data_IF_762710921269
#
_entry.id   IF_762710921269
#
_cell.length_a   1.000
_cell.length_b   1.000
_cell.length_c   1.000
_cell.angle_alpha   90.00
_cell.angle_beta   90.00
_cell.angle_gamma   90.00
#
_symmetry.space_group_name_H-M   'P 1'
#
loop_
_entity.id
_entity.type
_entity.pdbx_description
1 polymer ?
#
# COMPACT_ATOMS: atom_id res chain seq x y z
N UNK A 1 20.11 15.87 16.63
CA UNK A 1 18.97 14.80 15.89
C UNK A 1 19.71 15.46 13.98
N UNK A 2 20.54 14.40 13.73
CA UNK A 2 21.25 14.74 12.62
C UNK A 2 20.87 15.14 11.34
N UNK A 3 19.79 16.23 11.21
CA UNK A 3 19.74 16.74 10.61
C UNK A 3 18.91 16.06 8.92
N UNK A 4 18.55 14.87 9.92
CA UNK A 4 17.75 14.24 8.31
C UNK A 4 16.09 14.40 8.87
N UNK A 5 15.47 14.91 8.17
CA UNK A 5 13.82 14.72 7.92
C UNK A 5 13.47 13.42 7.35
N UNK A 6 12.45 12.78 7.85
CA UNK A 6 11.64 11.60 7.36
C UNK A 6 10.54 11.88 6.68
N UNK A 7 9.79 11.09 5.90
CA UNK A 7 8.45 11.02 5.92
C UNK A 7 7.93 9.63 5.53
N UNK A 8 6.77 8.74 5.79
CA UNK A 8 6.32 7.57 5.73
C UNK A 8 4.62 7.75 5.54
N UNK A 9 4.61 9.11 5.28
CA UNK A 9 3.23 9.45 4.61
C UNK A 9 3.03 10.91 4.47
N UNK A 10 3.84 11.86 3.84
CA UNK A 10 3.49 13.46 3.01
C UNK A 10 2.68 12.74 2.00
N UNK A 11 1.40 13.55 1.88
CA UNK A 11 0.52 13.83 0.75
C UNK A 11 -0.23 15.08 0.46
N UNK A 12 0.02 15.52 -0.44
CA UNK A 12 -0.34 16.71 -1.09
C UNK A 12 -1.76 16.35 -2.14
N UNK A 13 -2.46 17.13 -1.99
CA UNK A 13 -3.66 17.30 -3.12
C UNK A 13 -3.47 18.71 -3.77
N UNK A 14 -3.66 18.71 -5.17
CA UNK A 14 -3.50 19.78 -6.10
C UNK A 14 -4.67 19.22 -7.58
N UNK A 15 -4.91 20.73 -7.88
CA UNK A 15 -6.11 20.54 -8.66
C UNK A 15 -5.83 19.51 -9.55
N UNK A 16 -4.62 19.33 -9.97
CA UNK A 16 -4.80 18.45 -10.98
C UNK A 16 -4.68 17.09 -10.95
N UNK A 17 -4.54 16.57 -9.37
CA UNK A 17 -4.51 15.51 -8.85
C UNK A 17 -3.69 14.90 -7.88
N UNK A 18 -3.04 14.09 -6.99
CA UNK A 18 -2.81 13.85 -5.54
C UNK A 18 -0.96 13.21 -5.71
N UNK A 19 -0.32 13.85 -4.65
CA UNK A 19 1.14 13.55 -4.52
C UNK A 19 1.07 12.71 -3.37
N UNK A 20 1.84 11.24 -3.27
CA UNK A 20 2.35 10.92 -1.96
C UNK A 20 3.70 10.56 -2.17
N UNK A 21 4.09 11.00 -1.00
CA UNK A 21 5.79 11.04 -1.05
C UNK A 21 6.10 10.21 0.72
N UNK A 22 7.05 9.28 0.33
CA UNK A 22 7.93 8.54 1.55
C UNK A 22 9.47 8.81 1.36
N UNK A 23 10.57 8.48 2.23
CA UNK A 23 11.74 8.84 1.93
C UNK A 23 12.42 10.12 3.17
N UNK A 24 13.59 10.47 2.42
CA UNK A 24 14.16 11.50 3.70
C UNK A 24 15.02 12.46 3.04
N UNK A 25 14.82 13.60 3.97
CA UNK A 25 15.87 14.60 3.17
C UNK A 25 16.54 14.99 4.59
N UNK A 26 18.44 15.24 3.98
CA UNK A 26 18.91 15.60 4.85
C UNK A 26 19.61 16.92 5.06
N UNK A 27 19.03 17.67 5.45
CA UNK A 27 19.22 19.03 5.87
C UNK A 27 21.33 19.68 5.97
N UNK A 28 21.40 18.61 6.55
CA UNK A 28 23.24 19.18 6.64
C UNK A 28 23.97 19.22 5.43
N UNK A 29 23.51 18.16 4.42
CA UNK A 29 23.91 18.45 2.96
C UNK A 29 23.17 18.24 1.71
N UNK A 30 21.76 18.75 2.34
CA UNK A 30 20.75 18.59 0.83
C UNK A 30 20.51 17.88 0.46
N UNK A 31 20.73 16.47 0.74
CA UNK A 31 20.35 15.47 -0.06
C UNK A 31 18.87 14.79 -0.03
N UNK A 32 18.45 14.61 -0.71
CA UNK A 32 17.03 13.58 -1.03
C UNK A 32 16.82 12.32 -1.68
N UNK A 33 16.48 11.46 -0.92
CA UNK A 33 15.91 10.37 -1.06
C UNK A 33 14.77 9.76 -1.02
N UNK A 34 13.82 9.92 -2.56
CA UNK A 34 12.44 10.52 -1.93
C UNK A 34 11.72 9.11 -2.91
N UNK A 35 10.70 7.93 -2.57
CA UNK A 35 9.69 7.32 -3.46
C UNK A 35 8.44 8.61 -3.75
N UNK A 36 8.39 8.98 -4.76
CA UNK A 36 6.53 9.53 -4.74
C UNK A 36 6.24 8.83 -5.45
N UNK A 37 4.51 8.48 -5.46
CA UNK A 37 3.47 8.43 -6.49
C UNK A 37 2.40 9.52 -6.94
N UNK A 38 2.48 10.10 -7.99
CA UNK A 38 1.83 11.00 -8.58
C UNK A 38 0.58 10.60 -8.98
N UNK A 39 -0.60 10.49 -8.47
CA UNK A 39 -2.00 10.42 -9.56
C UNK A 39 -2.68 11.65 -9.39
N UNK A 40 -2.70 11.23 -11.53
CA UNK A 40 -3.24 12.67 -11.94
C UNK A 40 -5.17 12.00 -11.84
N UNK A 41 -5.81 13.34 -12.15
CA UNK A 41 -7.16 13.00 -12.17
C UNK A 41 -7.59 12.49 -13.65
N UNK A 42 -8.73 11.75 -12.99
CA UNK A 42 -9.35 11.45 -14.98
C UNK A 42 -9.22 12.58 -16.20
N UNK A 43 -9.65 13.47 -15.70
CA UNK A 43 -9.63 14.94 -16.38
C UNK A 43 -8.16 15.01 -16.81
N UNK A 44 -7.29 15.40 -16.24
CA UNK A 44 -6.34 15.55 -16.57
C UNK A 44 -5.17 14.44 -17.22
N UNK A 45 -5.55 13.53 -16.72
CA UNK A 45 -5.28 12.30 -17.58
C UNK A 45 -5.58 11.76 -19.25
N UNK A 46 -6.78 11.96 -19.23
CA UNK A 46 -7.80 12.50 -20.37
C UNK A 46 -6.90 13.13 -21.57
N UNK A 47 -6.01 14.11 -20.94
CA UNK A 47 -5.39 15.65 -21.74
C UNK A 47 -3.89 15.66 -21.78
N UNK A 48 -3.55 14.13 -21.23
CA UNK A 48 -2.16 13.83 -21.44
C UNK A 48 -2.23 12.72 -21.45
N UNK A 49 -2.72 12.00 -21.78
CA UNK A 49 -3.17 10.27 -22.09
C UNK A 49 -3.75 10.20 -23.93
N UNK A 50 -4.60 10.78 -24.19
CA UNK A 50 -5.27 10.96 -25.45
C UNK A 50 -4.34 11.86 -26.75
N UNK A 51 -3.57 10.69 -27.44
CA UNK A 51 -3.40 10.96 -29.05
C UNK A 51 -1.60 11.71 -28.74
N UNK A 52 -0.90 12.41 -28.06
CA UNK A 52 0.04 13.49 -28.10
C UNK A 52 1.45 13.06 -27.46
N UNK A 53 1.11 12.25 -26.65
CA UNK A 53 2.39 12.04 -25.56
C UNK A 53 2.74 10.63 -25.26
N UNK A 54 2.58 9.96 -26.38
CA UNK A 54 3.23 8.38 -26.72
C UNK A 54 4.46 7.67 -25.74
N UNK A 55 5.48 8.76 -25.02
CA UNK A 55 6.24 8.50 -24.46
C UNK A 55 5.84 8.11 -23.04
N UNK A 56 5.39 9.02 -22.18
CA UNK A 56 5.16 9.13 -20.72
C UNK A 56 3.83 7.83 -20.45
N UNK A 57 2.77 7.74 -21.37
CA UNK A 57 2.31 6.79 -20.54
C UNK A 57 2.58 5.47 -20.40
N UNK A 58 3.61 4.77 -21.36
CA UNK A 58 4.74 3.84 -20.90
C UNK A 58 4.80 3.71 -18.61
N UNK A 59 5.49 4.94 -18.29
CA UNK A 59 5.55 5.13 -17.04
C UNK A 59 4.76 5.26 -16.30
N UNK A 60 3.36 5.41 -16.90
CA UNK A 60 2.02 5.40 -15.64
C UNK A 60 1.06 4.18 -16.16
N UNK A 61 0.57 3.77 -14.97
CA UNK A 61 -0.47 2.75 -14.69
C UNK A 61 -1.56 3.30 -14.07
N UNK A 62 -2.66 3.28 -15.14
CA UNK A 62 -4.36 3.27 -15.06
C UNK A 62 -4.59 2.53 -14.07
N UNK A 63 -5.13 3.29 -12.99
CA UNK A 63 -6.54 2.77 -12.66
C UNK A 63 -7.81 2.67 -12.91
N UNK A 64 -8.77 1.98 -11.91
CA UNK A 64 -10.14 1.50 -12.38
C UNK A 64 -11.05 3.01 -12.39
N UNK A 65 -10.60 3.86 -11.93
CA UNK A 65 -11.31 5.39 -11.85
C UNK A 65 -10.91 6.23 -13.13
N UNK A 66 -10.25 5.37 -13.74
CA UNK A 66 -9.43 6.24 -15.31
C UNK A 66 -8.46 7.25 -14.92
N UNK A 67 -7.60 7.15 -13.64
CA UNK A 67 -6.72 8.16 -13.23
C UNK A 67 -5.69 7.55 -13.64
N UNK A 68 -4.05 8.11 -13.27
CA UNK A 68 -2.78 7.67 -13.98
C UNK A 68 -1.90 7.73 -12.58
N UNK A 69 -1.44 6.95 -11.98
CA UNK A 69 -0.49 6.42 -10.93
C UNK A 69 0.81 6.31 -11.79
N UNK A 70 1.60 7.50 -11.32
CA UNK A 70 2.99 7.43 -11.92
C UNK A 70 4.07 6.98 -10.75
N UNK A 71 5.13 6.18 -10.53
CA UNK A 71 5.60 5.91 -9.83
C UNK A 71 6.95 6.88 -9.90
N UNK A 72 7.49 7.51 -8.99
CA UNK A 72 9.26 8.85 -9.54
C UNK A 72 10.18 8.44 -8.27
N UNK A 73 10.82 8.35 -8.52
CA UNK A 73 11.82 8.27 -7.97
C UNK A 73 12.72 9.95 -8.02
N UNK A 74 12.94 10.45 -6.65
CA UNK A 74 14.07 11.37 -6.40
C UNK A 74 15.31 11.58 -5.60
N UNK A 75 16.25 11.58 -6.61
CA UNK A 75 17.38 11.64 -5.67
C UNK A 75 18.34 13.05 -5.59
N UNK A 76 19.50 13.00 -5.24
CA UNK A 76 20.18 14.57 -5.71
C UNK A 76 20.18 15.22 -4.20
N UNK A 77 20.59 16.47 -4.88
CA UNK A 77 20.06 17.40 -3.56
C UNK A 77 18.29 18.33 -3.80
N UNK A 78 18.34 19.06 -2.60
CA UNK A 78 17.87 20.20 -2.84
C UNK A 78 17.34 21.50 -3.61
N UNK A 79 19.00 21.84 -4.43
CA UNK A 79 18.95 22.16 -5.20
C UNK A 79 19.00 21.66 -6.54
N UNK A 80 19.85 20.20 -6.80
CA UNK A 80 19.83 19.90 -8.07
C UNK A 80 18.98 18.27 -7.99
N UNK A 81 17.82 18.32 -8.10
CA UNK A 81 16.63 17.15 -7.93
C UNK A 81 16.51 16.39 -8.90
N UNK A 82 16.78 15.22 -9.05
CA UNK A 82 17.06 14.00 -9.83
C UNK A 82 15.70 13.42 -10.15
N UNK A 83 14.62 13.42 -11.12
CA UNK A 83 13.73 12.40 -11.20
C UNK A 83 13.75 11.49 -11.90
N UNK A 84 13.10 10.44 -11.64
CA UNK A 84 13.26 9.05 -12.69
C UNK A 84 12.15 8.74 -12.70
N UNK A 85 11.95 7.42 -13.45
CA UNK A 85 10.64 6.57 -13.12
C UNK A 85 11.13 5.38 -12.46
N UNK A 86 10.33 5.51 -10.98
CA UNK A 86 10.80 4.33 -9.94
C UNK A 86 10.11 2.38 -10.86
N UNK A 87 10.91 2.14 -11.60
CA UNK A 87 10.59 0.86 -12.23
C UNK A 87 10.66 0.20 -11.00
N UNK A 88 11.45 -0.17 -10.35
CA UNK A 88 11.10 -1.19 -8.72
C UNK A 88 9.41 -1.18 -8.34
N UNK A 89 8.77 0.43 -8.00
CA UNK A 89 7.34 0.26 -7.64
C UNK A 89 6.32 -0.12 -8.37
N UNK A 90 7.00 0.81 -9.96
CA UNK A 90 6.07 0.47 -10.53
C UNK A 90 5.69 -0.84 -11.05
N UNK A 91 7.08 -1.83 -10.95
CA UNK A 91 6.82 -3.66 -10.82
C UNK A 91 5.75 -4.40 -9.98
N UNK A 92 6.13 -3.34 -8.71
CA UNK A 92 4.86 -4.21 -7.70
C UNK A 92 3.57 -3.85 -7.64
N UNK A 93 3.72 -2.46 -8.24
CA UNK A 93 1.98 -1.96 -8.62
C UNK A 93 1.52 -3.00 -9.85
N UNK A 94 2.35 -3.44 -10.65
CA UNK A 94 1.48 -4.23 -11.89
C UNK A 94 1.61 -5.85 -10.78
N UNK A 95 2.45 -6.43 -10.16
CA UNK A 95 2.53 -7.29 -9.92
C UNK A 95 1.40 -7.76 -9.14
N UNK A 96 1.07 -6.52 -7.83
CA UNK A 96 0.24 -6.73 -6.60
C UNK A 96 -1.41 -6.25 -7.34
N UNK A 97 -1.59 -5.82 -8.65
CA UNK A 97 -2.68 -5.25 -9.00
C UNK A 97 -2.95 -3.96 -7.97
N UNK A 98 -1.79 -3.18 -6.92
CA UNK A 98 -2.25 -1.99 -6.31
C UNK A 98 -1.60 -0.72 -7.11
N UNK A 99 -2.86 -0.73 -7.67
CA UNK A 99 -2.55 1.28 -8.47
C UNK A 99 -3.50 1.78 -7.41
N UNK A 100 -2.68 3.37 -7.28
CA UNK A 100 -3.13 4.00 -5.85
C UNK A 100 -4.14 4.82 -6.90
N UNK A 101 -4.67 5.48 -5.70
CA UNK A 101 -5.86 6.48 -6.22
C UNK A 101 -5.57 8.19 -5.51
N UNK A 102 -6.54 8.89 -6.08
CA UNK A 102 -5.99 10.27 -5.66
C UNK A 102 -7.19 10.11 -4.39
N UNK A 103 -8.11 9.26 -4.31
CA UNK A 103 -7.66 8.79 -2.42
C UNK A 103 -7.71 8.20 -1.78
N UNK A 104 -6.61 7.45 -2.59
CA UNK A 104 -5.64 6.68 -1.59
C UNK A 104 -4.33 6.49 -1.97
N UNK A 105 -3.73 7.44 -2.49
CA UNK A 105 -2.10 8.12 -3.17
C UNK A 105 -1.27 7.43 -2.73
N UNK A 106 -0.97 7.33 -1.36
CA UNK A 106 -0.32 6.39 -0.74
C UNK A 106 -0.78 4.43 -0.85
N UNK A 107 -1.51 4.50 -0.81
CA UNK A 107 -1.91 3.05 -1.40
C UNK A 107 -0.61 2.05 -1.37
N UNK A 108 -0.04 2.27 -2.23
CA UNK A 108 1.00 1.15 -3.06
C UNK A 108 2.39 1.18 -1.91
N UNK A 109 2.32 2.21 -0.77
CA UNK A 109 3.60 2.28 0.07
C UNK A 109 3.28 1.40 1.40
N UNK A 110 1.77 1.75 1.89
CA UNK A 110 1.69 1.67 2.79
C UNK A 110 1.05 -0.16 2.99
N UNK A 111 0.82 -0.29 2.05
CA UNK A 111 0.35 -2.03 1.99
C UNK A 111 0.64 -3.24 2.31
N UNK A 112 1.90 -3.16 3.13
CA UNK A 112 2.24 -4.58 3.52
C UNK A 112 2.31 -4.37 5.09
N UNK A 113 1.63 -3.71 5.82
CA UNK A 113 1.49 -4.07 7.25
C UNK A 113 -0.03 -3.94 7.76
N UNK A 114 -0.80 -3.16 6.77
CA UNK A 114 -2.50 -3.09 7.11
C UNK A 114 -3.47 -4.02 6.49
N UNK A 115 -3.35 -4.44 5.40
CA UNK A 115 -4.46 -5.36 4.67
C UNK A 115 -4.49 -6.79 4.70
N UNK A 116 -3.89 -7.27 5.72
CA UNK A 116 -3.63 -8.96 6.40
C UNK A 116 -4.50 -8.75 7.76
N UNK A 117 -4.59 -7.24 8.08
CA UNK A 117 -4.81 -7.54 9.86
C UNK A 117 -6.37 -6.63 9.93
N UNK A 118 -7.33 -6.37 8.59
CA UNK A 118 -7.97 -5.85 8.54
C UNK A 118 -9.53 -6.22 8.10
N UNK A 119 -9.53 -7.67 8.37
CA UNK A 119 -10.80 -8.65 8.67
C UNK A 119 -11.38 -9.26 9.73
N UNK A 120 -11.02 -8.93 10.72
CA UNK A 120 -11.32 -9.44 11.71
C UNK A 120 -11.51 -7.91 12.80
N UNK A 121 -12.17 -7.02 12.16
CA UNK A 121 -12.53 -5.64 13.51
C UNK A 121 -13.86 -5.38 12.99
N UNK A 122 -14.73 -5.94 11.90
CA UNK A 122 -16.42 -5.39 11.69
C UNK A 122 -16.95 -6.75 11.96
N UNK A 123 -18.64 -6.14 12.97
CA UNK A 123 -19.33 -7.27 13.24
C UNK A 123 -18.82 -8.39 14.04
N UNK A 124 -19.09 -8.49 15.64
CA UNK A 124 -20.82 -7.82 16.17
C UNK A 124 -20.48 -7.95 17.39
N UNK A 125 -21.08 -6.67 17.88
CA UNK A 125 -21.48 -6.13 18.96
C UNK A 125 -23.05 -6.74 19.56
N UNK A 126 -22.67 -6.96 20.70
CA UNK A 126 -24.15 -7.45 21.46
C UNK A 126 -24.72 -9.07 21.66
N UNK A 127 -24.43 -10.11 22.76
CA UNK A 127 -25.43 -9.80 23.70
C UNK A 127 -24.76 -10.93 24.98
N UNK A 128 -24.76 -10.48 26.30
CA UNK A 128 -24.80 -10.63 27.35
C UNK A 128 -23.48 -11.30 28.54
N UNK A 129 -22.93 -10.13 29.23
CA UNK A 129 -22.11 -10.51 30.50
C UNK A 129 -22.21 -11.90 30.84
N UNK A 130 -21.09 -12.90 31.58
CA UNK A 130 -20.54 -13.38 32.67
C UNK A 130 -19.76 -14.38 32.60
N UNK A 131 -19.06 -14.24 33.67
CA UNK A 131 -18.17 -15.29 34.08
C UNK A 131 -16.67 -15.69 33.55
N UNK A 132 -15.42 -14.56 34.67
CA UNK A 132 -14.17 -14.96 34.79
C UNK A 132 -13.68 -16.12 34.47
N UNK A 133 -12.50 -15.37 34.75
CA UNK A 133 -11.11 -16.33 34.69
C UNK A 133 -10.42 -17.07 33.72
N UNK A 134 -8.94 -16.73 34.05
CA UNK A 134 -7.54 -17.03 33.75
C UNK A 134 -7.06 -16.99 32.54
N UNK A 135 -5.45 -16.04 32.10
CA UNK A 135 -4.90 -16.69 31.32
C UNK A 135 -4.03 -18.37 31.75
N UNK A 136 -3.38 -18.70 30.54
CA UNK A 136 -2.27 -18.40 29.93
C UNK A 136 -1.91 -18.63 28.71
N UNK A 137 -1.07 -18.35 27.89
CA UNK A 137 -0.17 -18.62 26.62
C UNK A 137 -0.61 -19.51 25.62
N UNK A 138 -0.28 -18.78 24.22
CA UNK A 138 -0.55 -19.13 22.86
C UNK A 138 0.78 -20.14 21.99
N UNK A 139 0.92 -20.99 22.23
CA UNK A 139 2.50 -21.11 21.63
C UNK A 139 1.99 -22.43 20.77
N UNK A 140 0.73 -23.18 20.20
CA UNK A 140 0.49 -24.54 19.75
C UNK A 140 0.05 -24.29 18.56
N UNK A 141 -0.73 -23.77 18.89
CA UNK A 141 -1.77 -23.34 17.39
C UNK A 141 -1.17 -23.53 16.03
N UNK A 142 0.13 -22.88 15.29
CA UNK A 142 0.54 -22.51 14.50
C UNK A 142 1.14 -24.05 13.55
N UNK A 143 1.52 -25.09 13.96
CA UNK A 143 1.68 -26.28 14.11
C UNK A 143 0.32 -26.85 13.62
N UNK A 144 -0.58 -27.20 14.27
CA UNK A 144 -2.22 -27.70 13.92
C UNK A 144 -2.57 -27.02 12.74
N UNK A 145 -2.13 -25.89 12.50
CA UNK A 145 -3.12 -25.33 11.52
C UNK A 145 -2.49 -25.64 10.38
N UNK A 146 -0.97 -26.46 10.11
CA UNK A 146 -0.22 -26.54 9.03
C UNK A 146 -1.09 -27.51 8.85
N UNK A 147 -1.05 -28.66 10.09
CA UNK A 147 -1.41 -30.44 9.55
C UNK A 147 -2.67 -30.36 9.18
N UNK A 148 -3.95 -29.37 9.46
CA UNK A 148 -5.07 -29.63 9.19
C UNK A 148 -5.23 -29.25 7.69
N UNK A 149 -4.64 -28.22 7.19
CA UNK A 149 -4.48 -27.88 5.77
C UNK A 149 -4.28 -29.16 4.67
N UNK A 150 -3.30 -29.96 5.46
CA UNK A 150 -2.70 -31.29 4.56
C UNK A 150 -3.68 -32.31 5.02
N UNK A 151 -4.36 -32.83 5.71
CA UNK A 151 -5.02 -34.27 6.01
C UNK A 151 -6.65 -33.79 6.27
N UNK A 152 -7.16 -34.43 4.75
CA UNK A 152 -8.78 -34.62 4.88
C UNK A 152 -9.56 -34.99 5.56
N UNK A 153 -10.87 -34.47 5.72
CA UNK A 153 -11.83 -34.87 6.39
C UNK A 153 -12.46 -36.10 6.60
N UNK A 154 -12.70 -36.93 7.33
CA UNK A 154 -13.62 -37.71 7.81
C UNK A 154 -14.53 -37.77 9.07
N UNK A 155 -16.01 -37.39 8.38
CA UNK A 155 -16.75 -37.61 9.74
C UNK A 155 -17.31 -38.79 10.27
N UNK A 156 -17.42 -38.01 11.57
CA UNK A 156 -18.09 -39.05 12.87
C UNK A 156 -19.39 -38.50 12.43
N UNK A 157 -19.85 -40.55 12.40
CA UNK A 157 -21.62 -40.59 12.47
C UNK A 157 -21.66 -41.57 13.89
N UNK A 158 -22.72 -40.80 14.58
CA UNK A 158 -23.65 -41.45 15.65
C UNK A 158 -23.49 -43.02 16.29
N UNK A 159 -23.44 -43.51 17.66
CA UNK A 159 -23.79 -44.54 17.97
C UNK A 159 -25.57 -45.13 17.41
N UNK A 160 -26.19 -46.00 17.28
CA UNK A 160 -27.69 -46.35 17.78
C UNK A 160 -27.42 -47.00 19.08
N UNK A 161 -29.15 -46.98 20.07
CA UNK A 161 -29.14 -47.61 21.33
C UNK A 161 -28.29 -48.95 21.08
#
# INVERSE_FOLDING_TARGET
KNGVAQTNNLQAKLDIGSIAAVGTANLVNNALDMHLTAVLSSKFSQSVGGNGIGGFMKTALANNQGELAIPVLVTGTMQNPKFMPDVQQMTQMKLKGMIPSSANPGGAVGGLLGGLLGKSAAQAQNQNQQAQQQAPSPQQNAVQQVLGLFGGKKKQQNPPK
#
